data_IF_278731538013
#
_entry.id   IF_278731538013
#
_cell.length_a   1.000
_cell.length_b   1.000
_cell.length_c   1.000
_cell.angle_alpha   90.00
_cell.angle_beta   90.00
_cell.angle_gamma   90.00
#
_symmetry.space_group_name_H-M   'P 1'
#
loop_
_entity.id
_entity.type
_entity.pdbx_description
1 polymer ?
#
# COMPACT_ATOMS: atom_id res chain seq x y z
N UNK A 1 22.28 11.34 -0.82
CA UNK A 1 21.40 10.21 -0.74
C UNK A 1 20.81 10.04 -2.17
N UNK A 2 20.45 8.69 -2.65
CA UNK A 2 19.81 8.75 -4.07
C UNK A 2 17.52 9.17 -3.41
N UNK A 3 17.40 9.97 -4.39
CA UNK A 3 16.39 10.07 -4.39
C UNK A 3 15.31 8.92 -4.48
N UNK A 4 15.07 8.32 -3.01
CA UNK A 4 13.88 7.05 -3.30
C UNK A 4 12.44 7.34 -4.29
N UNK A 5 12.57 7.64 -5.28
CA UNK A 5 11.07 8.27 -6.24
C UNK A 5 11.26 7.34 -7.21
N UNK A 6 9.99 7.03 -7.32
CA UNK A 6 9.80 6.47 -8.91
C UNK A 6 8.56 6.40 -9.16
N UNK A 7 8.26 5.91 -11.01
CA UNK A 7 7.05 6.51 -11.59
C UNK A 7 6.87 5.15 -12.64
N UNK A 8 6.01 4.79 -12.06
CA UNK A 8 5.55 3.30 -13.24
C UNK A 8 4.11 3.65 -13.94
N UNK A 9 3.87 3.35 -15.03
CA UNK A 9 2.76 3.44 -15.92
C UNK A 9 2.19 1.81 -16.59
N UNK A 10 1.05 1.33 -16.41
CA UNK A 10 0.22 0.24 -16.72
C UNK A 10 -0.68 0.07 -17.70
N UNK A 11 -0.56 -0.14 -18.70
CA UNK A 11 -1.99 0.10 -19.89
C UNK A 11 -1.99 -1.13 -20.49
N UNK A 12 -3.63 -1.69 -19.92
CA UNK A 12 -3.95 -2.75 -20.53
C UNK A 12 -5.16 -2.59 -20.90
N UNK A 13 -5.91 -3.55 -21.51
CA UNK A 13 -6.94 -3.08 -22.59
C UNK A 13 -8.67 -2.79 -21.41
N UNK A 14 -8.49 -2.74 -20.17
CA UNK A 14 -9.29 -2.68 -19.03
C UNK A 14 -8.99 -1.11 -18.35
N UNK A 15 -7.79 -0.67 -18.08
CA UNK A 15 -7.35 0.58 -17.21
C UNK A 15 -6.38 1.19 -17.79
N UNK A 16 -5.67 2.39 -17.72
CA UNK A 16 -4.20 3.32 -18.06
C UNK A 16 -3.75 3.73 -16.56
N UNK A 17 -3.11 3.32 -16.08
CA UNK A 17 -2.82 3.69 -14.65
C UNK A 17 -1.33 4.55 -14.38
N UNK A 18 -1.48 5.57 -14.07
CA UNK A 18 0.23 6.11 -14.04
C UNK A 18 0.22 6.67 -12.12
N UNK A 19 1.23 6.06 -11.44
CA UNK A 19 1.66 6.05 -10.52
C UNK A 19 3.01 6.48 -10.54
N UNK A 20 3.40 7.53 -9.22
CA UNK A 20 4.41 8.10 -8.80
C UNK A 20 4.54 8.35 -7.29
N UNK A 21 5.37 7.54 -6.90
CA UNK A 21 5.79 7.52 -5.30
C UNK A 21 7.42 7.66 -4.83
N UNK A 22 7.01 8.78 -4.00
CA UNK A 22 8.37 8.99 -3.33
C UNK A 22 7.95 8.73 -1.96
N UNK A 23 9.62 7.88 -1.44
CA UNK A 23 9.61 7.12 -0.12
C UNK A 23 9.42 8.16 1.23
N UNK A 24 10.45 9.40 0.72
CA UNK A 24 10.63 10.16 1.59
C UNK A 24 10.49 11.69 1.34
N UNK A 25 8.79 11.65 1.32
CA UNK A 25 8.02 12.65 0.92
C UNK A 25 7.64 13.49 2.57
N UNK A 26 6.78 14.42 2.19
CA UNK A 26 5.86 15.03 3.10
C UNK A 26 4.26 14.14 4.05
N UNK A 27 4.18 13.36 2.95
CA UNK A 27 2.47 12.72 2.66
C UNK A 27 1.53 13.98 2.12
N UNK A 28 2.10 14.23 0.52
CA UNK A 28 1.34 14.74 -0.14
C UNK A 28 0.62 14.07 -1.23
N UNK A 29 -0.11 14.18 -1.73
CA UNK A 29 -1.12 13.38 -2.51
C UNK A 29 -1.69 13.87 -3.42
N UNK A 30 -1.51 13.79 -4.99
CA UNK A 30 -2.50 14.00 -6.21
C UNK A 30 -3.36 12.84 -6.43
N UNK A 31 -4.44 12.25 -6.21
CA UNK A 31 -5.48 11.25 -6.47
C UNK A 31 -6.45 10.94 -7.14
N UNK A 32 -6.68 10.28 -8.46
CA UNK A 32 -8.07 10.09 -8.93
C UNK A 32 -7.94 8.94 -9.75
N UNK A 33 -8.54 8.25 -8.90
CA UNK A 33 -9.02 6.37 -9.23
C UNK A 33 -10.69 6.32 -10.52
N UNK A 34 -11.59 7.52 -10.18
CA UNK A 34 -12.63 7.35 -10.30
C UNK A 34 -13.53 6.71 -9.07
N UNK A 35 -12.85 6.30 -8.00
CA UNK A 35 -13.19 5.50 -6.76
C UNK A 35 -13.16 6.08 -5.79
N UNK A 36 -13.97 7.19 -5.22
CA UNK A 36 -14.11 8.07 -4.20
C UNK A 36 -13.42 7.66 -2.87
N UNK A 37 -13.98 6.31 -2.89
CA UNK A 37 -13.66 5.99 -1.31
C UNK A 37 -11.70 5.18 -1.29
N UNK A 38 -11.56 4.55 -2.64
CA UNK A 38 -10.24 4.47 -3.12
C UNK A 38 -9.56 5.73 -2.99
N UNK A 39 -9.58 6.77 -4.02
CA UNK A 39 -9.38 7.64 -3.31
C UNK A 39 -8.99 8.11 -2.22
N UNK A 40 -9.73 8.24 -1.18
CA UNK A 40 -9.42 8.86 -0.10
C UNK A 40 -8.43 7.67 0.98
N UNK A 41 -8.90 6.62 0.54
CA UNK A 41 -8.06 5.34 1.29
C UNK A 41 -6.68 5.98 0.64
N UNK A 42 -6.29 5.68 -0.30
CA UNK A 42 -4.73 6.32 -0.99
C UNK A 42 -4.09 7.47 -0.62
N UNK A 43 -5.36 8.58 -0.37
CA UNK A 43 -4.51 9.84 0.44
C UNK A 43 -4.48 9.48 1.63
N UNK A 44 -5.03 8.77 2.68
CA UNK A 44 -4.68 8.36 3.94
C UNK A 44 -3.44 7.85 4.59
N UNK A 45 -3.07 6.68 3.07
CA UNK A 45 -1.82 6.06 3.01
C UNK A 45 -0.75 6.84 2.91
N UNK A 46 -0.69 8.03 1.82
CA UNK A 46 0.28 9.07 1.85
C UNK A 46 0.52 9.17 2.62
N UNK A 47 -0.98 10.19 3.26
CA UNK A 47 -0.61 11.07 4.57
C UNK A 47 -0.02 10.40 6.07
N UNK A 48 -0.36 9.14 5.88
CA UNK A 48 0.53 8.47 7.36
C UNK A 48 1.55 7.99 7.15
N UNK A 49 1.78 7.66 6.05
CA UNK A 49 3.33 6.98 5.30
C UNK A 49 4.19 8.30 5.22
N UNK A 50 4.03 9.32 5.08
CA UNK A 50 5.02 10.57 4.81
C UNK A 50 5.26 10.22 3.54
N UNK A 51 4.77 9.24 2.64
CA UNK A 51 4.96 9.29 1.58
C UNK A 51 4.56 10.65 0.52
N UNK A 52 5.06 10.67 -0.71
CA UNK A 52 4.30 11.39 -1.52
C UNK A 52 3.65 10.38 -2.81
N UNK A 53 2.68 10.77 -3.21
CA UNK A 53 2.05 9.91 -3.98
C UNK A 53 1.06 10.74 -5.08
N UNK A 54 1.11 10.31 -6.29
CA UNK A 54 0.33 10.52 -7.10
C UNK A 54 -0.37 9.27 -7.99
N UNK A 55 -0.86 9.39 -8.12
CA UNK A 55 -2.31 8.15 -8.51
C UNK A 55 -3.32 9.08 -10.07
N UNK A 56 -3.08 7.88 -11.41
CA UNK A 56 -4.21 8.38 -12.06
C UNK A 56 -4.65 7.16 -12.03
N UNK A 57 -5.50 6.89 -12.96
CA UNK A 57 -6.28 5.47 -13.37
C UNK A 57 -7.52 5.78 -14.01
N UNK A 58 -7.55 5.94 -15.85
CA UNK A 58 -8.84 5.56 -16.36
C UNK A 58 -9.19 4.05 -17.03
N UNK A 59 -10.02 4.09 -15.76
CA UNK A 59 -10.67 2.33 -16.01
C UNK A 59 -12.22 1.93 -16.39
N UNK A 60 -12.86 0.65 -17.25
CA UNK A 60 -13.57 0.13 -16.93
C UNK A 60 -14.48 -0.03 -15.82
N UNK A 61 -14.73 1.54 -14.78
CA UNK A 61 -15.77 1.43 -13.92
C UNK A 61 -17.46 0.99 -14.36
N UNK A 62 -17.76 1.34 -15.51
CA UNK A 62 -18.84 0.57 -16.13
C UNK A 62 -19.53 -1.04 -15.64
N UNK A 63 -18.14 -1.42 -15.71
CA UNK A 63 -18.08 -3.21 -15.51
C UNK A 63 -18.31 -3.26 -13.83
N UNK A 64 -17.55 -3.30 -13.16
CA UNK A 64 -16.92 -2.98 -11.71
C UNK A 64 -16.07 -2.78 -10.76
N UNK A 65 -15.82 -2.31 -9.67
CA UNK A 65 -14.44 -1.97 -9.33
C UNK A 65 -13.34 -2.67 -9.26
N UNK A 66 -12.80 -3.85 -9.81
CA UNK A 66 -12.42 -4.74 -9.61
C UNK A 66 -10.84 -4.56 -10.31
N UNK A 67 -11.06 -4.34 -11.94
CA UNK A 67 -9.61 -3.54 -12.45
C UNK A 67 -8.93 -2.55 -12.16
N UNK A 68 -9.82 -1.76 -11.72
CA UNK A 68 -9.14 -0.70 -11.68
C UNK A 68 -8.61 -0.51 -10.01
N UNK A 69 -8.93 -1.16 -9.26
CA UNK A 69 -8.75 -1.48 -7.59
C UNK A 69 -7.37 -2.26 -8.02
N UNK A 70 -7.25 -3.45 -8.60
CA UNK A 70 -6.33 -4.21 -8.88
C UNK A 70 -5.42 -3.79 -9.56
N UNK A 71 -5.22 -3.17 -10.59
CA UNK A 71 -4.15 -2.64 -11.38
C UNK A 71 -3.89 -0.98 -10.80
N UNK A 72 -4.52 -0.63 -9.89
CA UNK A 72 -3.59 0.49 -9.57
C UNK A 72 -3.21 -0.28 -7.92
N UNK A 73 -3.28 -0.98 -7.12
CA UNK A 73 -2.74 -1.60 -6.78
C UNK A 73 -1.12 -2.63 -6.67
N UNK A 74 -0.95 -3.15 -8.08
CA UNK A 74 0.24 -3.82 -8.80
C UNK A 74 0.97 -2.60 -9.40
N UNK A 75 0.46 -1.21 -9.77
CA UNK A 75 1.32 -0.17 -9.78
C UNK A 75 1.88 0.65 -8.93
N UNK A 76 1.12 0.63 -8.07
CA UNK A 76 1.68 1.55 -6.54
C UNK A 76 2.99 0.54 -6.12
N UNK A 77 1.97 -0.55 -5.79
CA UNK A 77 3.54 -2.25 -5.63
C UNK A 77 4.65 -1.95 -6.15
N UNK A 78 4.28 -1.92 -7.53
CA UNK A 78 6.14 -1.83 -8.75
C UNK A 78 6.36 -0.40 -8.44
N UNK A 79 5.65 0.62 -8.33
CA UNK A 79 6.22 1.77 -8.39
C UNK A 79 7.20 1.95 -6.70
N UNK A 80 6.66 1.13 -5.67
CA UNK A 80 7.39 1.05 -4.44
C UNK A 80 8.52 0.72 -4.60
N UNK A 81 8.29 -1.17 -4.45
CA UNK A 81 9.59 -1.61 -5.35
C UNK A 81 10.50 -0.79 -5.96
N UNK A 82 10.88 -0.38 -7.14
CA UNK A 82 11.78 0.44 -7.66
C UNK A 82 12.00 1.65 -7.00
N UNK A 83 11.43 2.38 -5.99
CA UNK A 83 11.69 3.20 -4.72
C UNK A 83 12.58 2.85 -3.97
N UNK A 84 12.53 1.63 -4.12
CA UNK A 84 13.33 0.98 -2.47
C UNK A 84 14.74 0.25 -3.49
N UNK A 85 14.56 0.35 -4.00
CA UNK A 85 16.15 -0.30 -5.51
C UNK A 85 16.46 -1.41 -4.88
N UNK A 86 17.71 -1.70 -4.01
CA UNK A 86 18.72 -2.25 -3.33
C UNK A 86 18.36 -2.58 -1.73
N UNK A 87 17.44 -1.91 -1.55
CA UNK A 87 16.87 -1.75 -0.34
C UNK A 87 17.79 -1.73 0.90
N UNK A 88 19.20 -1.18 0.57
CA UNK A 88 20.16 -0.64 1.59
C UNK A 88 20.25 0.30 2.80
N UNK A 89 20.71 0.13 4.25
CA UNK A 89 20.13 0.53 5.29
C UNK A 89 18.76 0.81 6.06
N UNK A 90 18.08 0.00 5.50
CA UNK A 90 15.96 0.12 5.77
C UNK A 90 16.70 -0.66 7.19
N UNK A 91 15.40 -0.03 7.61
CA UNK A 91 15.12 -1.08 9.16
C UNK A 91 14.20 -2.40 8.21
N UNK A 92 13.82 -2.93 7.18
CA UNK A 92 13.29 -4.14 6.70
C UNK A 92 12.26 -4.57 7.52
N UNK A 93 12.20 -4.38 8.59
CA UNK A 93 11.00 -5.18 9.53
C UNK A 93 9.71 -4.55 10.05
N UNK A 94 8.83 -4.17 9.99
CA UNK A 94 7.81 -3.01 11.59
C UNK A 94 6.68 -4.02 11.47
N UNK A 95 5.98 -3.39 12.34
CA UNK A 95 4.59 -3.64 12.77
C UNK A 95 3.58 -2.71 13.80
N UNK A 96 2.54 -2.44 12.65
CA UNK A 96 1.29 -1.32 13.25
C UNK A 96 0.25 -2.15 13.94
N UNK A 97 -0.52 -1.68 15.05
CA UNK A 97 -1.73 -1.43 15.59
C UNK A 97 -2.32 0.06 15.31
N UNK A 98 -3.55 0.25 14.69
CA UNK A 98 -4.00 1.45 14.12
C UNK A 98 -5.59 1.13 14.22
N UNK A 99 -5.72 2.07 15.59
CA UNK A 99 -7.89 1.91 15.79
C UNK A 99 -7.75 3.12 15.15
N UNK A 100 -9.21 2.85 15.13
CA UNK A 100 -10.17 4.06 14.10
C UNK A 100 -11.79 3.99 15.30
N UNK A 101 -11.47 4.85 16.04
CA UNK A 101 -13.09 4.18 16.40
C UNK A 101 -13.39 3.14 17.15
N UNK A 102 -14.28 1.84 16.90
CA UNK A 102 -14.90 0.80 17.52
C UNK A 102 -13.88 -0.34 16.34
N UNK A 103 -13.14 0.33 15.29
CA UNK A 103 -12.21 -1.20 14.34
C UNK A 103 -10.70 -0.67 15.32
N UNK A 104 -10.33 -1.51 14.74
CA UNK A 104 -8.73 -2.03 14.56
C UNK A 104 -8.31 -2.65 13.65
N UNK A 105 -6.84 -2.50 13.25
CA UNK A 105 -6.11 -3.16 11.86
C UNK A 105 -4.48 -3.31 12.59
N UNK A 106 -4.22 -4.12 12.20
CA UNK A 106 -2.94 -5.21 12.64
C UNK A 106 -1.86 -5.21 11.45
N UNK A 107 -0.68 -4.50 10.99
CA UNK A 107 0.04 -4.68 10.17
C UNK A 107 1.32 -5.09 10.04
N UNK A 108 1.91 -6.37 10.08
CA UNK A 108 3.47 -6.61 9.90
C UNK A 108 3.55 -7.42 9.02
N UNK A 109 5.19 -6.45 8.03
CA UNK A 109 5.52 -6.75 6.98
C UNK A 109 7.20 -6.81 7.20
N UNK A 110 7.75 -7.66 6.44
CA UNK A 110 9.02 -7.50 5.85
C UNK A 110 9.44 -7.43 4.69
N UNK A 111 9.88 -6.34 4.49
CA UNK A 111 10.94 -5.93 2.95
C UNK A 111 11.86 -6.59 2.35
N UNK A 112 11.87 -8.01 2.26
CA UNK A 112 12.05 -9.28 1.81
C UNK A 112 12.81 -9.20 -0.05
N UNK A 113 11.82 -8.78 -0.40
CA UNK A 113 11.95 -8.95 -1.73
C UNK A 113 11.23 -10.80 -1.90
N UNK A 114 11.02 -11.11 -1.11
CA UNK A 114 9.74 -11.99 -1.10
C UNK A 114 7.92 -12.15 -0.98
N UNK A 115 7.65 -11.87 -2.25
CA UNK A 115 6.48 -11.80 -2.05
C UNK A 115 5.34 -12.36 -1.40
N UNK A 116 4.53 -12.12 0.21
CA UNK A 116 3.39 -12.99 0.53
C UNK A 116 2.82 -12.09 0.94
N UNK A 117 1.48 -12.27 1.00
CA UNK A 117 0.12 -11.82 2.20
C UNK A 117 -0.80 -12.83 2.60
N UNK A 118 -0.88 -12.70 3.83
CA UNK A 118 -1.87 -13.23 4.36
C UNK A 118 -2.53 -12.45 5.10
N UNK A 119 -4.28 -12.78 5.32
CA UNK A 119 -5.23 -11.69 5.76
C UNK A 119 -6.23 -12.34 6.80
N UNK A 120 -6.44 -11.74 7.97
CA UNK A 120 -6.83 -12.53 8.75
C UNK A 120 -8.25 -11.58 9.05
N UNK A 121 -9.79 -11.48 8.88
CA UNK A 121 -10.16 -10.62 9.44
C UNK A 121 -11.92 -10.52 8.33
N UNK A 122 -12.86 -10.18 8.15
CA UNK A 122 -13.90 -9.71 7.41
C UNK A 122 -14.19 -8.41 7.74
N UNK A 123 -15.15 -8.24 6.76
CA UNK A 123 -15.48 -6.51 6.43
C UNK A 123 -16.66 -6.79 7.07
N UNK A 124 -17.42 -5.95 7.65
CA UNK A 124 -18.70 -5.75 8.28
C UNK A 124 -19.72 -5.00 7.68
N UNK A 125 -19.49 -4.68 6.00
CA UNK A 125 -20.45 -4.48 4.96
C UNK A 125 -19.81 -4.98 3.85
N UNK A 126 -20.85 -5.24 2.63
CA UNK A 126 -20.31 -5.56 1.29
C UNK A 126 -19.73 -4.35 0.47
N UNK A 127 -19.94 -2.95 0.76
CA UNK A 127 -19.82 -2.08 0.09
C UNK A 127 -19.33 -0.76 0.70
N UNK A 128 -18.59 0.23 0.96
CA UNK A 128 -18.45 1.85 1.36
C UNK A 128 -18.27 2.23 -0.38
N UNK A 129 -19.46 3.34 -0.19
CA UNK A 129 -19.44 4.24 -1.61
C UNK A 129 -19.47 3.54 -2.51
N UNK A 130 -17.81 4.08 -3.66
CA UNK A 130 -17.78 2.92 -4.92
C UNK A 130 -16.89 1.89 -4.73
N UNK A 131 -16.47 1.32 -3.47
CA UNK A 131 -16.01 0.55 -3.73
C UNK A 131 -16.25 -0.62 -3.08
N UNK A 132 -16.33 -2.14 -3.43
CA UNK A 132 -17.05 -3.22 -2.42
C UNK A 132 -15.76 -3.70 -1.85
N UNK A 133 -15.96 -4.10 -0.66
CA UNK A 133 -15.11 -4.28 0.51
C UNK A 133 -14.13 -5.09 0.72
N UNK A 134 -14.20 -6.30 -0.17
CA UNK A 134 -13.40 -7.58 -0.25
C UNK A 134 -12.28 -6.94 -0.92
N UNK A 135 -12.49 -5.99 -2.42
CA UNK A 135 -11.49 -5.20 -2.83
C UNK A 135 -10.22 -4.45 -2.13
N UNK A 136 -10.60 -4.58 -0.92
CA UNK A 136 -9.22 -3.32 0.14
C UNK A 136 -8.63 -4.75 0.39
N UNK A 137 -8.99 -6.29 0.99
CA UNK A 137 -8.09 -7.19 0.93
C UNK A 137 -7.03 -7.51 -0.31
N UNK A 138 -8.18 -7.56 -1.65
CA UNK A 138 -7.59 -7.58 -2.88
C UNK A 138 -6.52 -6.75 -3.05
N UNK A 139 -7.12 -5.47 -3.14
CA UNK A 139 -5.77 -4.51 -3.01
C UNK A 139 -4.18 -4.51 -2.24
N UNK A 140 -3.94 -4.64 -1.16
CA UNK A 140 -3.40 -5.45 0.03
C UNK A 140 -2.59 -6.47 -0.39
N UNK A 141 -2.96 -7.76 -1.16
CA UNK A 141 -2.63 -8.56 -1.75
C UNK A 141 -1.76 -8.04 -3.57
N UNK A 142 -2.43 -7.64 -4.21
CA UNK A 142 -1.65 -7.07 -5.17
C UNK A 142 -0.26 -5.92 -4.86
N UNK A 143 -0.76 -5.13 -4.05
CA UNK A 143 0.31 -4.53 -3.44
C UNK A 143 1.65 -5.33 -2.78
N UNK A 144 1.33 -6.06 -2.16
CA UNK A 144 2.57 -6.92 -1.42
C UNK A 144 2.99 -7.84 -2.42
N UNK A 145 2.40 -8.35 -3.68
CA UNK A 145 2.93 -9.36 -4.97
C UNK A 145 4.20 -8.13 -5.13
N UNK A 146 3.53 -6.75 -6.00
CA UNK A 146 4.56 -6.07 -6.47
C UNK A 146 5.34 -5.09 -5.96
N UNK A 147 5.09 -5.18 -4.46
CA UNK A 147 5.97 -4.45 -3.88
C UNK A 147 7.06 -5.55 -3.48
N UNK A 148 6.74 -6.68 -3.78
CA UNK A 148 7.60 -7.96 -3.00
C UNK A 148 8.49 -7.63 -1.66
N UNK A 149 7.06 -7.45 -1.16
CA UNK A 149 6.85 -7.81 0.57
C UNK A 149 5.96 -8.63 0.75
N UNK A 150 7.01 -9.50 2.77
CA UNK A 150 6.21 -10.42 2.90
C UNK A 150 4.98 -9.59 3.61
N UNK A 151 3.76 -9.21 3.75
CA UNK A 151 2.59 -8.84 4.19
C UNK A 151 2.06 -9.75 4.90
N UNK A 152 1.99 -9.52 6.53
CA UNK A 152 0.25 -9.90 7.30
C UNK A 152 -0.55 -9.14 7.77
N UNK A 153 -1.84 -8.94 7.57
CA UNK A 153 -3.26 -7.74 8.03
C UNK A 153 -4.13 -9.05 8.73
N UNK A 154 -4.38 -8.33 9.83
CA UNK A 154 -5.63 -8.44 10.38
C UNK A 154 -6.71 -7.37 11.01
N UNK A 155 -7.72 -7.69 10.73
CA UNK A 155 -9.04 -6.25 11.10
C UNK A 155 -9.98 -6.95 11.84
N UNK A 156 -10.55 -5.83 13.25
CA UNK A 156 -11.77 -6.53 13.58
C UNK A 156 -12.78 -5.25 13.51
N UNK A 157 -13.47 -5.02 13.63
CA UNK A 157 -14.52 -3.65 13.58
C UNK A 157 -16.23 -3.98 13.31
N UNK A 158 -16.92 -3.18 13.50
CA UNK A 158 -18.16 -2.87 13.05
C UNK A 158 -18.57 -2.01 12.10
N UNK A 159 -17.98 -1.86 11.91
CA UNK A 159 -18.13 -0.74 10.55
C UNK A 159 -17.02 -0.92 9.26
N UNK A 160 -17.52 -0.95 8.23
CA UNK A 160 -16.80 -1.79 6.89
C UNK A 160 -15.53 0.10 6.85
N UNK A 161 -16.43 1.14 6.50
CA UNK A 161 -15.40 2.06 6.26
C UNK A 161 -14.09 2.31 7.14
N UNK A 162 -14.38 2.24 8.90
CA UNK A 162 -13.74 1.79 9.39
C UNK A 162 -12.69 0.85 9.33
N UNK A 163 -12.64 -0.08 9.45
CA UNK A 163 -12.22 -1.40 8.89
C UNK A 163 -10.80 -1.44 7.87
N UNK A 164 -11.54 -0.36 6.81
CA UNK A 164 -10.66 -0.32 5.79
C UNK A 164 -9.52 0.85 5.83
N UNK A 165 -10.22 1.82 5.98
CA UNK A 165 -9.44 3.25 6.51
C UNK A 165 -8.32 2.80 7.86
N UNK A 166 -8.28 1.94 8.72
CA UNK A 166 -7.66 1.65 9.66
C UNK A 166 -7.18 0.71 9.26
N UNK A 167 -7.01 -0.71 8.04
CA UNK A 167 -5.94 -1.28 7.85
C UNK A 167 -4.98 -0.52 6.64
N UNK A 168 -5.43 0.73 6.20
CA UNK A 168 -4.64 1.30 4.96
C UNK A 168 -3.54 2.35 6.25
N UNK A 169 -4.26 3.06 6.81
CA UNK A 169 -3.29 3.78 7.78
C UNK A 169 -2.49 2.66 8.43
N UNK A 170 -2.65 1.23 8.55
CA UNK A 170 -1.62 0.66 9.80
C UNK A 170 -0.42 -0.14 8.67
N UNK A 171 -1.06 0.09 7.17
CA UNK A 171 -0.19 -0.41 6.17
C UNK A 171 1.11 0.62 5.93
N UNK A 172 0.37 1.91 5.96
CA UNK A 172 0.90 3.12 5.56
C UNK A 172 2.00 3.48 6.43
N UNK A 173 2.01 3.36 8.05
CA UNK A 173 2.63 3.27 9.03
C UNK A 173 3.84 2.39 9.13
N UNK A 174 3.41 0.99 8.82
CA UNK A 174 4.51 0.00 9.09
C UNK A 174 5.48 0.03 7.76
N UNK A 175 4.96 0.25 6.80
CA UNK A 175 5.82 1.00 5.76
C UNK A 175 6.93 1.83 6.01
N UNK A 176 6.62 2.77 6.20
CA UNK A 176 6.83 3.74 7.09
C UNK A 176 8.25 3.78 7.75
N UNK A 177 7.66 2.68 8.92
CA UNK A 177 8.72 2.26 9.88
C UNK A 177 9.96 1.29 9.26
N UNK A 178 9.14 0.48 8.32
CA UNK A 178 9.93 -0.62 7.65
C UNK A 178 11.21 -0.25 6.95
N UNK A 179 10.78 0.77 6.09
CA UNK A 179 11.51 1.67 4.52
C UNK A 179 12.29 2.83 5.36
N UNK A 180 12.09 3.31 6.28
CA UNK A 180 13.13 4.38 6.92
C UNK A 180 14.74 3.65 7.49
N UNK A 181 15.42 4.46 6.91
CA UNK A 181 16.81 4.32 6.80
C UNK A 181 17.14 4.24 8.15
N UNK A 182 18.34 3.41 9.02
CA UNK A 182 18.65 3.37 10.34
C UNK A 182 19.97 3.41 10.01
N UNK A 183 20.10 4.69 10.70
CA UNK A 183 21.59 5.09 10.85
C UNK A 183 23.16 4.48 11.31
N UNK A 184 23.00 3.47 11.49
CA UNK A 184 23.34 2.43 12.20
C UNK A 184 23.88 0.97 11.63
N UNK A 185 23.39 1.26 10.38
CA UNK A 185 23.74 0.73 9.12
C UNK A 185 24.15 0.87 7.79
N UNK A 186 24.93 0.36 6.63
CA UNK A 186 24.70 0.69 5.83
C UNK A 186 24.69 -0.47 4.44
N UNK A 187 24.50 -1.57 4.74
CA UNK A 187 24.57 -2.69 4.17
C UNK A 187 23.31 -3.46 3.79
N UNK A 188 23.14 -4.05 2.95
CA UNK A 188 21.62 -4.74 2.81
C UNK A 188 21.21 -5.30 4.49
N UNK A 189 20.28 -5.29 4.97
CA UNK A 189 19.47 -5.92 6.19
C UNK A 189 19.37 -7.42 5.85
N UNK A 190 20.49 -8.51 5.53
CA UNK A 190 19.93 -9.52 5.37
C UNK A 190 21.38 -10.62 5.86
N UNK A 191 21.15 -11.98 6.37
CA UNK A 191 22.71 -12.48 6.92
C UNK A 191 22.74 -13.10 5.48
N UNK A 192 22.35 -13.10 4.58
CA UNK A 192 22.65 -13.42 2.84
C UNK A 192 23.25 -12.84 2.27
N UNK A 193 23.03 -11.12 2.44
CA UNK A 193 23.61 -10.40 1.95
C UNK A 193 22.58 -9.36 0.40
N UNK A 194 21.88 -10.16 0.46
CA UNK A 194 20.61 -9.54 -0.42
C UNK A 194 19.26 -10.06 0.15
N UNK A 195 18.46 -8.97 -0.64
CA UNK A 195 16.78 -9.32 -0.54
C UNK A 195 16.27 -8.89 -2.07
#
# INVERSE_FOLDING_TARGET
MTDRTAAVTRTTAETDVEVTVAIDGDGDSEIDTGIGFLDHMLASFAKHGLFDVTVRCDGDLEVDDHHTVEDVAITLGSAFADALDDKRGIRRFADRKVPLDEAVAGVVVDVSGRPLFEFDGAFSQERVGGLTSHMAEHFLRSFAMNARVTLHAEVDGANAHHEIEALFKALARTLDDATRLDDRRSDTPSTKGEL
#
